data_IF_248488759222
#
_entry.id   IF_248488759222
#
_cell.length_a   1.000
_cell.length_b   1.000
_cell.length_c   1.000
_cell.angle_alpha   90.00
_cell.angle_beta   90.00
_cell.angle_gamma   90.00
#
_symmetry.space_group_name_H-M   'P 1'
#
loop_
_entity.id
_entity.type
_entity.pdbx_description
1 polymer ?
#
# COMPACT_ATOMS: atom_id res chain seq x y z
N UNK A 1 11.62 3.53 -12.73
CA UNK A 1 11.73 5.20 -12.30
C UNK A 1 11.01 4.62 -10.96
N UNK A 2 12.05 5.05 -9.94
CA UNK A 2 10.88 5.23 -8.60
C UNK A 2 9.95 5.56 -8.23
N UNK A 3 8.92 5.15 -8.14
CA UNK A 3 7.58 6.14 -7.97
C UNK A 3 8.03 7.05 -6.58
N UNK A 4 7.40 8.67 -6.37
CA UNK A 4 7.43 9.01 -4.68
C UNK A 4 7.09 8.30 -3.69
N UNK A 5 6.35 7.21 -4.13
CA UNK A 5 5.39 6.16 -3.45
C UNK A 5 6.39 4.85 -3.28
N UNK A 6 6.96 4.38 -3.57
CA UNK A 6 7.52 3.29 -3.28
C UNK A 6 8.91 3.73 -2.42
N UNK A 7 9.65 5.44 -2.68
CA UNK A 7 10.44 5.53 -1.80
C UNK A 7 10.48 5.83 -0.20
N UNK A 8 8.60 5.89 -0.34
CA UNK A 8 8.83 6.36 1.48
C UNK A 8 8.08 5.47 1.44
N UNK A 9 7.52 3.90 0.67
CA UNK A 9 7.33 2.52 1.36
C UNK A 9 8.66 1.99 2.02
N UNK A 10 10.14 2.31 1.10
CA UNK A 10 11.42 2.03 1.37
C UNK A 10 11.90 2.33 2.89
N UNK A 11 11.30 4.12 2.90
CA UNK A 11 11.54 4.64 4.13
C UNK A 11 11.69 4.06 5.41
N UNK A 12 9.14 3.61 5.40
CA UNK A 12 9.06 3.57 6.32
C UNK A 12 9.49 2.05 6.82
N UNK A 13 9.89 1.04 5.45
CA UNK A 13 10.04 -0.44 6.01
C UNK A 13 11.69 -0.40 6.89
N UNK A 14 12.37 0.71 6.06
CA UNK A 14 14.18 0.42 6.87
C UNK A 14 14.27 1.46 7.60
N UNK A 15 12.95 1.65 8.13
CA UNK A 15 12.96 2.93 9.39
C UNK A 15 13.52 2.44 10.81
N UNK A 16 14.33 2.38 11.41
CA UNK A 16 14.63 1.71 12.29
C UNK A 16 14.34 1.71 14.13
N UNK A 17 13.42 3.19 13.81
CA UNK A 17 13.02 3.95 15.01
C UNK A 17 11.78 3.61 15.07
N UNK A 18 10.89 3.13 14.19
CA UNK A 18 9.75 2.35 14.24
C UNK A 18 9.26 1.03 14.20
N UNK A 19 8.82 0.98 15.39
CA UNK A 19 7.90 -0.67 15.69
C UNK A 19 7.27 -1.08 14.34
N UNK A 20 7.07 -2.34 14.62
CA UNK A 20 6.38 -3.18 13.82
C UNK A 20 5.52 -2.74 13.25
N UNK A 21 4.60 -2.35 14.47
CA UNK A 21 3.35 -1.85 14.38
C UNK A 21 2.77 -0.75 14.11
N UNK A 22 4.05 0.66 14.13
CA UNK A 22 4.08 1.42 13.63
C UNK A 22 4.19 1.47 11.87
N UNK A 23 4.66 1.19 11.93
CA UNK A 23 5.46 0.42 10.05
C UNK A 23 4.03 -0.15 9.18
N UNK A 24 3.58 -1.04 9.72
CA UNK A 24 1.73 -1.04 10.07
C UNK A 24 1.31 -0.19 9.51
N UNK A 25 0.55 0.57 10.60
CA UNK A 25 0.39 1.53 10.78
C UNK A 25 0.39 2.50 9.57
N UNK A 26 1.51 2.98 9.27
CA UNK A 26 1.97 3.88 8.24
C UNK A 26 2.15 3.40 6.93
N UNK A 27 1.82 2.28 6.50
CA UNK A 27 1.98 1.37 5.10
C UNK A 27 0.40 1.18 4.44
N UNK A 28 -0.65 1.68 5.55
CA UNK A 28 -1.96 0.94 5.78
C UNK A 28 -2.93 2.35 5.30
N UNK A 29 -1.79 3.66 5.77
CA UNK A 29 -2.20 4.97 5.27
C UNK A 29 -1.87 5.67 4.06
N UNK A 30 -0.85 5.00 3.68
CA UNK A 30 -0.06 5.03 2.05
C UNK A 30 -1.36 4.08 1.25
N UNK A 31 -1.79 2.73 1.96
CA UNK A 31 -2.33 2.11 1.07
C UNK A 31 -4.15 2.96 0.67
N UNK A 32 -4.44 3.30 1.91
CA UNK A 32 -5.90 4.38 1.93
C UNK A 32 -6.05 5.45 0.68
N UNK A 33 -4.73 6.13 0.83
CA UNK A 33 -4.51 7.58 0.11
C UNK A 33 -4.33 6.50 -1.20
N UNK A 34 -3.83 5.56 -1.48
CA UNK A 34 -3.51 5.07 -2.98
C UNK A 34 -5.13 4.84 -3.58
N UNK A 35 -5.81 3.84 -2.51
CA UNK A 35 -7.28 3.64 -2.62
C UNK A 35 -8.36 4.69 -3.01
N UNK A 36 -8.06 5.77 -2.37
CA UNK A 36 -8.58 7.30 -2.22
C UNK A 36 -8.75 8.08 -3.64
N UNK A 37 -7.13 7.73 -4.21
CA UNK A 37 -6.83 8.64 -5.55
C UNK A 37 -7.01 7.70 -6.40
N UNK A 38 -7.09 6.42 -6.43
CA UNK A 38 -7.71 5.74 -7.65
C UNK A 38 -9.46 6.02 -7.87
N UNK A 39 -10.02 6.11 -7.09
CA UNK A 39 -11.45 6.56 -6.79
C UNK A 39 -11.92 7.69 -7.32
N UNK A 40 -10.84 8.62 -6.77
CA UNK A 40 -11.26 9.66 -7.68
C UNK A 40 -10.65 10.06 -9.17
N UNK A 41 -9.82 9.21 -9.89
CA UNK A 41 -9.36 8.59 -10.55
C UNK A 41 -10.20 8.37 -11.21
N UNK A 42 -11.12 7.21 -11.12
CA UNK A 42 -12.20 6.11 -11.88
C UNK A 42 -13.08 7.04 -12.17
N UNK A 43 -13.54 7.88 -10.95
CA UNK A 43 -14.93 9.20 -11.56
C UNK A 43 -14.78 9.87 -12.09
N UNK A 44 -12.81 10.57 -13.11
CA UNK A 44 -12.98 11.38 -13.92
C UNK A 44 -12.63 11.11 -15.62
N UNK A 45 -11.76 9.83 -15.92
CA UNK A 45 -11.93 9.85 -17.20
C UNK A 45 -11.39 8.00 -17.57
N UNK A 46 -11.52 7.30 -18.74
CA UNK A 46 -10.74 6.50 -19.44
C UNK A 46 -9.64 6.99 -19.09
N UNK A 47 -8.52 6.37 -18.33
CA UNK A 47 -6.76 6.76 -18.55
C UNK A 47 -6.34 5.98 -17.40
N UNK A 48 -5.46 4.94 -17.86
CA UNK A 48 -4.07 4.88 -17.47
C UNK A 48 -4.05 4.50 -16.04
N UNK A 49 -4.53 3.02 -15.87
CA UNK A 49 -4.04 2.15 -14.81
C UNK A 49 -3.01 1.84 -14.01
N UNK A 50 -1.85 2.52 -14.51
CA UNK A 50 -0.24 1.72 -14.19
C UNK A 50 0.55 2.25 -13.55
N UNK A 51 0.41 3.37 -12.98
CA UNK A 51 1.25 3.34 -12.11
C UNK A 51 0.95 3.02 -10.16
N UNK A 52 -0.21 3.40 -9.74
CA UNK A 52 -0.84 3.25 -8.78
C UNK A 52 -0.71 1.71 -8.30
N UNK A 53 -1.33 0.98 -9.59
CA UNK A 53 -0.90 -0.51 -9.29
C UNK A 53 0.57 -1.27 -8.77
N UNK A 54 1.22 -0.38 -9.03
CA UNK A 54 2.64 -1.11 -9.09
C UNK A 54 3.20 -0.48 -7.20
N UNK A 55 2.87 0.79 -7.02
CA UNK A 55 2.38 0.95 -5.55
C UNK A 55 2.14 0.31 -4.52
N UNK A 56 0.36 -0.24 -4.87
CA UNK A 56 -0.21 -1.03 -3.91
C UNK A 56 0.36 -2.95 -3.89
N UNK A 57 1.04 -3.11 -5.29
CA UNK A 57 1.66 -3.99 -4.48
C UNK A 57 2.61 -3.82 -3.88
N UNK A 58 3.77 -3.00 -3.97
CA UNK A 58 4.90 -2.70 -3.13
C UNK A 58 4.49 -3.07 -1.23
N UNK A 59 3.14 -1.92 -1.26
CA UNK A 59 2.71 -1.47 0.21
C UNK A 59 2.49 -3.05 0.09
N UNK A 60 1.63 -4.08 -0.12
CA UNK A 60 1.37 -4.78 0.29
C UNK A 60 2.19 -5.87 0.62
N UNK A 61 3.04 -6.06 -0.34
CA UNK A 61 4.21 -6.94 -0.10
C UNK A 61 5.51 -6.50 1.30
N UNK A 62 5.42 -5.30 1.29
CA UNK A 62 5.99 -4.92 2.72
C UNK A 62 5.50 -5.22 3.94
N UNK A 63 3.85 -4.97 3.87
CA UNK A 63 2.60 -4.94 4.98
C UNK A 63 3.47 -6.44 5.30
N UNK A 64 3.22 -7.84 4.74
CA UNK A 64 3.41 -9.18 4.38
C UNK A 64 4.80 -9.60 4.90
N UNK A 65 5.81 -8.60 4.63
CA UNK A 65 6.88 -8.90 5.04
C UNK A 65 7.10 -8.54 7.01
N UNK A 66 6.33 -7.66 6.71
CA UNK A 66 6.31 -7.13 8.26
C UNK A 66 5.32 -8.22 9.67
N UNK A 67 4.92 -9.21 8.82
CA UNK A 67 3.77 -9.85 9.36
C UNK A 67 2.62 -9.64 9.57
N UNK A 68 1.94 -8.34 8.97
CA UNK A 68 1.02 -7.77 8.94
C UNK A 68 -0.03 -8.64 8.33
N UNK A 69 -0.39 -9.40 10.05
CA UNK A 69 -1.74 -9.99 9.59
C UNK A 69 -2.78 -9.37 8.46
N UNK A 70 -3.41 -9.72 7.27
CA UNK A 70 -4.00 -9.48 6.13
C UNK A 70 -5.73 -9.09 7.21
N UNK A 71 -6.25 -8.60 8.08
CA UNK A 71 -7.58 -8.84 8.50
C UNK A 71 -8.38 -9.91 7.82
N UNK A 72 -8.36 -11.07 8.09
CA UNK A 72 -8.75 -11.91 7.16
C UNK A 72 -10.50 -11.46 6.60
N UNK A 73 -10.15 -11.43 5.44
CA UNK A 73 -11.11 -11.05 4.54
C UNK A 73 -11.98 -12.49 4.24
N UNK A 74 -12.85 -12.49 4.93
CA UNK A 74 -13.75 -14.06 5.16
C UNK A 74 -13.29 -15.11 4.53
N UNK A 75 -13.61 -16.30 4.99
CA UNK A 75 -13.48 -17.46 3.80
C UNK A 75 -14.55 -17.16 2.69
N UNK A 76 -14.19 -16.79 1.29
CA UNK A 76 -14.39 -17.33 0.38
C UNK A 76 -13.67 -18.78 -0.09
N UNK A 77 -13.64 -19.52 0.95
CA UNK A 77 -13.69 -20.83 0.65
C UNK A 77 -15.14 -21.24 -0.45
N UNK A 78 -14.80 -21.42 -1.50
CA UNK A 78 -15.51 -22.49 -2.52
C UNK A 78 -15.65 -23.88 -2.11
#
# INVERSE_FOLDING_TARGET
>A
MATFREMRVLEIVEDGSLTTEQKIAELRDIESEARGLQRAASESSMGDEDGWQDDLRQVRFALDKLGAKEPKKGAASL
#
